data_IF_387186036638
#
_entry.id   IF_387186036638
#
_cell.length_a   1.000
_cell.length_b   1.000
_cell.length_c   1.000
_cell.angle_alpha   90.00
_cell.angle_beta   90.00
_cell.angle_gamma   90.00
#
_symmetry.space_group_name_H-M   'P 1'
#
loop_
_entity.id
_entity.type
_entity.pdbx_description
1 polymer ?
#
# COMPACT_ATOMS: atom_id res chain seq x y z
N UNK A 1 0.70 -15.83 2.82
CA UNK A 1 0.70 -14.91 1.50
C UNK A 1 0.16 -13.97 1.22
N UNK A 2 0.45 -12.48 1.60
CA UNK A 2 -0.80 -11.51 0.96
C UNK A 2 -1.47 -11.48 -0.11
N UNK A 3 -3.02 -12.03 0.00
CA UNK A 3 -4.29 -11.96 -0.98
C UNK A 3 -4.64 -10.88 -1.64
N UNK A 4 -4.69 -9.95 -1.58
CA UNK A 4 -5.01 -8.84 -1.89
C UNK A 4 -4.59 -8.13 -3.37
N UNK A 5 -3.11 -8.64 -2.82
CA UNK A 5 -2.51 -7.71 -4.48
C UNK A 5 -3.25 -8.41 -5.60
N UNK A 6 -3.13 -9.44 -6.37
CA UNK A 6 -3.85 -10.26 -7.14
C UNK A 6 -5.07 -9.16 -7.67
N UNK A 7 -6.09 -9.41 -6.68
CA UNK A 7 -7.52 -8.65 -7.14
C UNK A 7 -7.76 -7.36 -7.04
N UNK A 8 -7.04 -6.35 -6.63
CA UNK A 8 -6.19 -5.33 -5.91
C UNK A 8 -5.85 -5.26 -7.89
N UNK A 9 -5.01 -5.49 -8.22
CA UNK A 9 -4.46 -5.51 -9.39
C UNK A 9 -5.34 -5.84 -10.25
N UNK A 10 -6.26 -7.16 -10.63
CA UNK A 10 -7.45 -7.30 -11.30
C UNK A 10 -8.21 -5.95 -11.38
N UNK A 11 -8.93 -5.03 -10.71
CA UNK A 11 -10.11 -4.15 -10.51
C UNK A 11 -8.51 -2.82 -11.21
N UNK A 12 -7.73 -3.21 -10.61
CA UNK A 12 -7.60 -1.19 -11.03
C UNK A 12 -7.12 -1.14 -12.49
N UNK A 13 -7.57 -0.46 -13.19
CA UNK A 13 -7.28 -0.17 -14.73
C UNK A 13 -5.52 0.79 -14.84
N UNK A 14 -5.50 0.75 -16.15
CA UNK A 14 -4.25 1.11 -16.29
C UNK A 14 -3.61 2.69 -16.40
N UNK A 15 -3.01 2.87 -15.17
CA UNK A 15 -2.56 3.87 -15.13
C UNK A 15 -3.13 4.51 -13.57
N UNK A 16 -4.37 3.45 -12.99
CA UNK A 16 -4.36 3.58 -12.18
C UNK A 16 -3.66 2.95 -10.54
N UNK A 17 -3.44 3.50 -9.34
CA UNK A 17 -3.19 3.44 -8.42
C UNK A 17 -3.88 2.69 -7.11
N UNK A 18 -2.81 1.28 -6.42
CA UNK A 18 -3.13 0.91 -5.39
C UNK A 18 -2.33 1.25 -4.17
N UNK A 19 -2.90 2.36 -3.21
CA UNK A 19 -2.20 2.94 -2.25
C UNK A 19 -2.72 2.28 -1.26
N UNK A 20 -1.16 1.35 -0.42
CA UNK A 20 -1.56 0.82 0.77
C UNK A 20 -0.80 2.04 2.11
N UNK A 21 -1.74 2.27 3.03
CA UNK A 21 -1.48 3.27 4.29
C UNK A 21 -0.68 2.11 5.29
N UNK A 22 0.08 1.75 6.16
CA UNK A 22 0.19 0.93 7.18
C UNK A 22 1.51 1.46 7.92
N UNK A 23 1.65 0.38 8.94
CA UNK A 23 2.56 0.74 9.77
C UNK A 23 4.00 -0.46 9.20
N UNK A 24 5.04 -0.60 10.09
CA UNK A 24 6.20 -1.40 9.73
C UNK A 24 5.07 -2.49 9.75
N UNK A 25 4.90 -2.86 10.64
CA UNK A 25 4.04 -4.11 11.31
C UNK A 25 3.32 -4.42 10.49
N UNK A 26 2.20 -4.08 10.25
CA UNK A 26 1.81 -4.18 9.10
C UNK A 26 1.69 -5.32 7.98
N UNK A 27 1.05 -5.83 7.92
CA UNK A 27 1.53 -7.10 7.47
C UNK A 27 1.42 -6.66 5.60
N UNK A 28 -0.06 -6.06 5.48
CA UNK A 28 0.04 -5.59 4.14
C UNK A 28 1.21 -4.47 3.46
N UNK A 29 1.95 -3.95 4.30
CA UNK A 29 3.15 -3.05 3.83
C UNK A 29 4.06 -3.83 4.11
N UNK A 30 4.81 -4.44 4.93
CA UNK A 30 5.85 -5.33 5.04
C UNK A 30 5.79 -6.32 4.13
N UNK A 31 5.18 -7.24 3.71
CA UNK A 31 5.27 -8.35 2.85
C UNK A 31 4.63 -8.04 1.06
N UNK A 32 5.65 -6.28 0.94
CA UNK A 32 5.73 -6.20 -0.63
C UNK A 32 6.29 -7.44 -1.68
N UNK A 33 5.67 -8.22 -2.63
CA UNK A 33 6.40 -8.99 -3.27
C UNK A 33 7.22 -8.29 -4.08
N UNK A 34 8.62 -9.27 -4.53
CA UNK A 34 9.83 -8.41 -5.25
C UNK A 34 9.53 -7.76 -7.21
N UNK A 35 10.14 -7.08 -7.43
CA UNK A 35 9.38 -6.76 -8.87
C UNK A 35 9.00 -7.48 -9.74
N UNK A 36 9.99 -9.21 -9.88
CA UNK A 36 8.99 -9.55 -10.72
C UNK A 36 8.15 -9.98 -10.41
N UNK A 37 7.56 -10.38 -9.32
CA UNK A 37 6.15 -11.00 -9.25
C UNK A 37 5.15 -9.88 -9.38
N UNK A 38 5.53 -8.00 -8.96
CA UNK A 38 4.52 -6.98 -9.67
C UNK A 38 4.71 -7.05 -10.79
N UNK A 39 5.85 -7.38 -11.82
CA UNK A 39 5.33 -7.18 -13.03
C UNK A 39 4.56 -7.97 -13.91
N UNK A 40 4.21 -9.55 -12.84
CA UNK A 40 3.97 -10.60 -13.11
C UNK A 40 2.06 -10.37 -13.36
N UNK A 41 1.51 -9.15 -12.10
CA UNK A 41 0.28 -8.64 -12.04
C UNK A 41 0.22 -7.45 -12.34
N UNK A 42 0.97 -7.16 -13.33
CA UNK A 42 0.61 -5.61 -13.99
C UNK A 42 1.33 -3.96 -12.94
N UNK A 43 1.87 -4.57 -12.16
CA UNK A 43 1.97 -3.20 -11.17
C UNK A 43 3.53 -3.34 -11.01
N UNK A 44 3.53 -1.88 -10.71
CA UNK A 44 5.28 -1.51 -10.19
C UNK A 44 4.87 -0.80 -9.25
N UNK A 45 6.05 -0.64 -7.95
CA UNK A 45 6.33 0.43 -7.05
C UNK A 45 6.35 1.74 -7.58
N UNK A 46 5.47 2.89 -7.25
CA UNK A 46 5.75 4.34 -7.48
C UNK A 46 6.36 5.05 -6.87
N UNK A 47 5.91 4.09 -5.11
CA UNK A 47 6.68 5.71 -4.03
C UNK A 47 6.57 4.51 -2.86
N UNK A 48 7.71 4.35 -2.10
CA UNK A 48 7.69 3.65 -0.85
C UNK A 48 8.27 4.39 0.59
N UNK A 49 7.83 4.99 1.35
CA UNK A 49 8.23 5.81 1.93
C UNK A 49 7.21 6.31 3.30
N UNK A 50 7.22 7.57 3.94
CA UNK A 50 6.68 8.19 4.91
C UNK A 50 5.49 8.11 4.23
N UNK A 51 4.17 8.87 5.34
CA UNK A 51 2.92 8.99 4.92
C UNK A 51 3.04 10.15 4.17
N UNK A 52 2.53 9.79 2.66
CA UNK A 52 1.99 10.79 1.94
C UNK A 52 0.85 12.04 2.35
N UNK A 53 1.49 13.32 1.72
CA UNK A 53 1.14 14.61 2.49
C UNK A 53 -0.34 14.34 2.45
N UNK A 54 -1.08 13.91 1.24
CA UNK A 54 -2.54 13.99 1.14
C UNK A 54 -3.16 12.96 1.93
N UNK A 55 -2.58 12.00 3.22
CA UNK A 55 -3.32 10.93 3.67
C UNK A 55 -3.28 11.52 5.36
N UNK A 56 -2.12 12.54 5.05
CA UNK A 56 -2.33 13.32 6.98
C UNK A 56 -2.95 13.84 7.95
N UNK A 57 -4.62 13.92 7.04
CA UNK A 57 -5.01 14.79 7.81
C UNK A 57 -6.34 13.46 8.48
N UNK A 58 -5.80 11.71 7.85
CA UNK A 58 -6.52 11.21 8.32
C UNK A 58 -6.48 10.62 9.82
N UNK A 59 -7.17 9.61 10.38
CA UNK A 59 -6.83 9.61 11.69
C UNK A 59 -7.05 7.88 11.94
N UNK A 60 -5.41 7.35 12.04
CA UNK A 60 -5.73 6.30 11.99
C UNK A 60 -5.75 5.37 13.10
N UNK A 61 -6.36 4.40 13.03
CA UNK A 61 -6.99 3.81 14.43
C UNK A 61 -6.43 2.35 14.37
N UNK A 62 -5.93 1.07 15.36
CA UNK A 62 -6.23 -0.09 15.63
C UNK A 62 -7.51 -0.08 16.39
N UNK A 63 -7.87 -1.88 16.02
CA UNK A 63 -9.30 -2.24 16.26
C UNK A 63 -9.75 -2.31 17.53
N UNK A 64 -9.19 -2.11 18.54
CA UNK A 64 -9.17 -1.44 20.03
C UNK A 64 -9.23 -0.09 19.66
N UNK A 65 -9.29 1.07 18.81
CA UNK A 65 -9.92 2.25 19.21
C UNK A 65 -8.39 3.26 19.43
N UNK A 66 -7.30 2.20 19.90
CA UNK A 66 -5.94 3.33 19.61
C UNK A 66 -5.76 3.89 18.51
N UNK A 67 -5.46 5.36 18.33
CA UNK A 67 -4.53 6.33 17.79
C UNK A 67 -3.76 5.89 17.67
N UNK A 68 -2.99 5.99 15.98
CA UNK A 68 -1.81 5.45 15.27
C UNK A 68 -1.32 6.95 14.96
N UNK A 69 -0.18 7.35 15.36
CA UNK A 69 0.48 8.98 15.53
C UNK A 69 0.73 8.76 13.68
N UNK A 70 0.61 9.57 13.15
CA UNK A 70 1.22 9.71 11.67
C UNK A 70 2.41 9.36 11.24
N UNK A 71 3.83 9.41 11.90
CA UNK A 71 4.35 9.10 11.77
C UNK A 71 5.35 8.36 12.10
N UNK A 72 4.27 7.40 12.70
CA UNK A 72 4.36 5.80 12.53
C UNK A 72 3.49 4.77 11.35
N UNK A 73 3.43 5.84 10.54
CA UNK A 73 2.05 5.35 9.21
C UNK A 73 3.27 5.50 7.92
N UNK A 74 3.49 4.30 7.10
CA UNK A 74 4.05 4.75 6.04
C UNK A 74 3.36 4.38 4.60
N UNK A 75 3.83 4.52 3.26
CA UNK A 75 2.94 5.00 1.84
C UNK A 75 3.59 3.68 1.42
N UNK A 76 2.61 3.16 0.57
CA UNK A 76 3.08 2.14 -0.71
C UNK A 76 2.48 2.41 -1.55
N UNK A 77 2.98 3.00 -2.49
CA UNK A 77 1.88 3.24 -4.14
C UNK A 77 2.22 2.35 -5.22
N UNK A 78 1.41 1.49 -5.56
CA UNK A 78 1.68 0.52 -6.55
C UNK A 78 0.75 1.01 -8.00
N UNK A 79 1.54 1.50 -8.79
CA UNK A 79 0.80 1.65 -10.36
C UNK A 79 0.85 0.49 -11.04
N UNK A 80 -0.68 0.59 -11.70
CA UNK A 80 -0.78 -0.39 -12.63
C UNK A 80 -0.12 -0.10 -14.15
N UNK A 81 0.65 -1.12 -14.61
CA UNK A 81 1.61 -0.76 -15.93
C UNK A 81 0.66 -1.46 -17.19
N UNK A 82 -0.29 -2.31 -16.87
CA UNK A 82 -0.98 -3.33 -18.19
C UNK A 82 -2.24 -3.50 -17.99
#
# INVERSE_FOLDING_TARGET
MIDFLPEAARVTQKGGKVIVNGTQTNPFYRSVPDSNTLQKLGLKVEYQGELLSEFQHLVFKQTNGIVIPNEKMKTIVFIKVK
#
